data_IF_738784912366
#
_entry.id   IF_738784912366
#
_cell.length_a   1.000
_cell.length_b   1.000
_cell.length_c   1.000
_cell.angle_alpha   90.00
_cell.angle_beta   90.00
_cell.angle_gamma   90.00
#
_symmetry.space_group_name_H-M   'P 1'
#
loop_
_entity.id
_entity.type
_entity.pdbx_description
1 polymer ?
#
# COMPACT_ATOMS: atom_id res chain seq x y z
N UNK A 1 16.18 -0.38 -22.48
CA UNK A 1 17.44 -1.21 -22.07
C UNK A 1 16.62 -2.43 -20.95
N UNK A 2 16.14 -3.85 -21.39
CA UNK A 2 15.73 -4.85 -20.41
C UNK A 2 16.38 -5.86 -20.30
N UNK A 3 16.58 -5.19 -18.62
CA UNK A 3 17.61 -6.22 -17.61
C UNK A 3 17.29 -7.56 -17.78
N UNK A 4 18.21 -8.67 -17.47
CA UNK A 4 17.47 -9.91 -17.33
C UNK A 4 17.62 -10.40 -16.26
N UNK A 5 16.81 -10.56 -15.02
CA UNK A 5 17.13 -11.39 -13.95
C UNK A 5 16.68 -12.78 -13.66
N UNK A 6 17.18 -13.68 -13.84
CA UNK A 6 16.81 -14.95 -13.53
C UNK A 6 15.86 -14.89 -12.04
N UNK A 7 14.66 -15.44 -11.65
CA UNK A 7 13.78 -15.62 -10.48
C UNK A 7 14.50 -16.98 -9.76
N UNK A 8 14.50 -17.71 -9.00
CA UNK A 8 14.31 -18.84 -8.77
C UNK A 8 13.00 -19.30 -8.14
N UNK A 9 12.50 -20.03 -8.78
CA UNK A 9 11.23 -20.29 -8.84
C UNK A 9 10.67 -21.70 -7.86
N UNK A 10 9.82 -21.88 -6.95
CA UNK A 10 9.67 -22.88 -5.89
C UNK A 10 8.39 -23.77 -6.89
N UNK A 11 8.24 -25.10 -6.67
CA UNK A 11 7.36 -25.91 -6.96
C UNK A 11 5.92 -25.34 -6.86
N UNK A 12 5.45 -24.42 -6.08
CA UNK A 12 4.32 -23.83 -6.12
C UNK A 12 4.28 -22.52 -6.89
N UNK A 13 5.29 -22.04 -7.45
CA UNK A 13 5.23 -20.78 -8.30
C UNK A 13 4.94 -21.37 -10.02
N UNK A 14 5.94 -22.66 -9.92
CA UNK A 14 5.46 -23.43 -11.57
C UNK A 14 4.31 -23.95 -11.22
N UNK A 15 3.66 -24.04 -10.15
CA UNK A 15 2.35 -24.80 -10.39
C UNK A 15 0.99 -23.63 -10.89
N UNK A 16 1.32 -22.67 -9.98
CA UNK A 16 0.44 -21.12 -10.76
C UNK A 16 0.93 -20.33 -11.92
N UNK A 17 1.99 -20.61 -12.06
CA UNK A 17 2.15 -19.77 -13.56
C UNK A 17 1.37 -21.22 -14.76
N UNK A 18 1.65 -21.98 -14.58
CA UNK A 18 0.44 -23.25 -15.24
C UNK A 18 -1.02 -23.19 -15.07
N UNK A 19 -0.97 -23.00 -13.85
CA UNK A 19 -2.71 -22.20 -14.17
C UNK A 19 -2.89 -21.02 -14.72
N UNK A 20 -2.34 -20.00 -14.50
CA UNK A 20 -2.17 -18.56 -15.19
C UNK A 20 -2.11 -18.76 -16.91
N UNK A 21 -1.68 -19.76 -17.17
CA UNK A 21 -1.53 -20.11 -18.78
C UNK A 21 -2.80 -20.57 -19.42
N UNK A 22 -4.22 -21.05 -18.19
CA UNK A 22 -5.45 -20.62 -18.79
C UNK A 22 -5.83 -19.45 -19.13
N UNK A 23 -6.25 -19.29 -20.19
CA UNK A 23 -7.60 -18.16 -20.13
C UNK A 23 -8.38 -17.79 -19.21
N UNK A 24 -9.19 -19.00 -18.69
CA UNK A 24 -10.21 -18.66 -17.76
C UNK A 24 -10.15 -18.89 -16.24
N UNK A 25 -8.86 -19.09 -16.53
CA UNK A 25 -8.22 -19.24 -14.75
C UNK A 25 -8.73 -18.08 -13.75
N UNK A 26 -9.23 -18.30 -12.75
CA UNK A 26 -9.35 -17.19 -11.63
C UNK A 26 -8.24 -16.13 -11.69
N UNK A 27 -7.00 -16.88 -11.43
CA UNK A 27 -5.77 -16.31 -11.25
C UNK A 27 -5.57 -15.08 -12.23
N UNK A 28 -6.08 -15.52 -13.30
CA UNK A 28 -5.35 -14.55 -15.08
C UNK A 28 -6.66 -13.34 -14.36
N UNK A 29 -7.84 -13.57 -14.14
CA UNK A 29 -8.75 -12.58 -14.15
C UNK A 29 -8.39 -11.55 -12.55
N UNK A 30 -8.24 -12.47 -11.66
CA UNK A 30 -7.61 -11.53 -10.60
C UNK A 30 -6.36 -10.69 -11.10
N UNK A 31 -5.78 -11.42 -11.59
CA UNK A 31 -4.41 -10.29 -11.79
C UNK A 31 -5.03 -8.93 -13.20
N UNK A 32 -5.75 -9.06 -13.95
CA UNK A 32 -6.58 -8.48 -14.96
C UNK A 32 -7.21 -7.27 -13.81
N UNK A 33 -8.17 -7.63 -12.91
CA UNK A 33 -8.70 -6.95 -12.16
C UNK A 33 -7.43 -5.93 -11.35
N UNK A 34 -7.04 -6.69 -10.80
CA UNK A 34 -5.90 -6.19 -10.23
C UNK A 34 -4.74 -4.86 -10.34
N UNK A 35 -4.52 -5.22 -11.91
CA UNK A 35 -3.32 -4.40 -12.48
C UNK A 35 -4.15 -3.34 -13.76
N UNK A 36 -5.78 -3.81 -14.05
CA UNK A 36 -6.48 -3.10 -15.06
C UNK A 36 -5.66 -3.61 -16.42
N UNK A 37 -4.73 -4.81 -16.74
CA UNK A 37 -3.84 -4.99 -17.84
C UNK A 37 -4.47 -6.09 -17.87
N UNK A 38 -5.35 -7.06 -19.54
CA UNK A 38 -5.67 -7.91 -19.80
C UNK A 38 -4.37 -8.79 -20.19
N UNK A 39 -4.10 -9.64 -19.58
CA UNK A 39 -2.85 -10.77 -20.42
C UNK A 39 -3.70 -11.06 -22.19
N UNK A 40 -2.41 -11.36 -22.53
CA UNK A 40 -3.21 -11.87 -23.92
C UNK A 40 -3.42 -13.85 -23.95
N UNK A 41 -3.83 -14.31 -24.87
CA UNK A 41 -3.98 -15.63 -24.49
C UNK A 41 -2.64 -16.59 -24.57
N UNK A 42 -2.04 -16.03 -25.65
CA UNK A 42 -0.50 -16.59 -25.34
C UNK A 42 0.77 -15.83 -24.76
N UNK A 43 0.36 -15.31 -23.49
CA UNK A 43 1.19 -14.74 -22.68
C UNK A 43 2.16 -16.05 -21.86
N UNK A 44 2.96 -15.14 -22.53
CA UNK A 44 4.90 -15.97 -22.39
C UNK A 44 4.74 -15.81 -19.92
N UNK A 45 5.33 -17.00 -19.87
CA UNK A 45 5.56 -16.99 -18.55
C UNK A 45 6.52 -15.66 -18.32
N UNK A 46 7.48 -15.05 -19.06
CA UNK A 46 7.57 -14.32 -18.81
C UNK A 46 6.96 -12.91 -18.29
N UNK A 47 6.09 -12.67 -19.77
CA UNK A 47 4.86 -11.49 -19.21
C UNK A 47 3.99 -11.88 -17.96
N UNK A 48 3.55 -13.18 -17.39
CA UNK A 48 2.72 -13.41 -16.65
C UNK A 48 3.32 -13.13 -15.70
N UNK A 49 4.84 -12.97 -15.34
CA UNK A 49 5.99 -12.97 -14.16
C UNK A 49 6.23 -11.41 -14.27
N UNK A 50 5.99 -10.23 -15.20
CA UNK A 50 6.41 -9.01 -15.37
C UNK A 50 4.89 -8.10 -15.14
N UNK A 51 3.99 -8.78 -15.59
CA UNK A 51 2.49 -8.35 -14.57
C UNK A 51 2.33 -8.36 -13.22
N UNK A 52 2.64 -9.87 -13.16
CA UNK A 52 2.63 -9.84 -11.29
C UNK A 52 3.55 -8.66 -10.38
N UNK A 53 4.79 -9.13 -11.08
CA UNK A 53 5.97 -8.06 -10.45
C UNK A 53 5.15 -6.41 -10.34
N UNK A 54 4.97 -5.91 -11.75
CA UNK A 54 4.09 -4.45 -11.95
C UNK A 54 2.78 -4.54 -10.62
N UNK A 55 2.04 -5.75 -10.72
CA UNK A 55 0.87 -5.19 -9.43
C UNK A 55 1.35 -5.21 -8.21
N UNK A 56 2.56 -6.31 -8.02
CA UNK A 56 3.12 -6.11 -6.65
C UNK A 56 3.78 -4.62 -6.50
N UNK A 57 4.38 -4.36 -7.42
CA UNK A 57 4.88 -3.08 -6.67
C UNK A 57 4.10 -1.82 -6.73
N UNK A 58 2.77 -1.88 -8.04
CA UNK A 58 1.46 -0.69 -7.58
C UNK A 58 0.88 -0.88 -6.18
N UNK A 59 0.35 -2.37 -5.98
CA UNK A 59 -0.22 -2.41 -4.76
C UNK A 59 0.99 -2.21 -3.42
N UNK A 60 2.34 -2.47 -3.44
CA UNK A 60 3.47 -2.08 -2.79
C UNK A 60 3.11 -0.34 -2.22
N UNK A 61 3.12 0.41 -3.63
CA UNK A 61 3.50 1.72 -3.00
C UNK A 61 1.97 1.72 -2.78
N UNK A 62 0.86 1.52 -2.98
CA UNK A 62 -0.68 2.10 -2.60
C UNK A 62 -0.38 1.90 -1.08
N UNK A 63 0.18 0.74 -0.74
CA UNK A 63 0.42 0.03 0.85
C UNK A 63 1.24 1.51 1.52
N UNK A 64 2.34 1.58 0.90
CA UNK A 64 3.28 2.60 1.50
C UNK A 64 2.84 4.19 1.54
N UNK A 65 1.94 4.33 0.57
CA UNK A 65 1.29 5.58 0.68
C UNK A 65 -0.22 5.95 1.61
N UNK A 66 -0.82 4.59 1.16
CA UNK A 66 -1.98 4.28 3.13
C UNK A 66 -1.34 4.37 3.73
N UNK A 67 0.07 3.92 4.65
CA UNK A 67 0.96 4.03 5.30
C UNK A 67 1.59 5.21 5.53
N UNK A 68 1.96 5.96 4.92
CA UNK A 68 2.67 7.38 5.03
C UNK A 68 1.64 8.37 5.43
N UNK A 69 0.34 8.45 4.33
CA UNK A 69 -0.84 9.26 4.91
C UNK A 69 -1.23 8.80 6.55
N UNK A 70 -1.12 7.53 6.42
CA UNK A 70 -2.00 7.26 8.01
C UNK A 70 -0.82 7.70 9.30
N UNK A 71 0.67 7.59 8.78
CA UNK A 71 1.39 8.38 9.80
C UNK A 71 1.57 9.39 10.15
N UNK A 72 1.19 10.23 8.84
CA UNK A 72 1.34 11.64 8.71
C UNK A 72 -0.24 12.46 9.85
N UNK A 73 -1.07 11.28 9.31
CA UNK A 73 -2.57 11.67 10.41
C UNK A 73 -2.35 11.76 11.45
N UNK A 74 -1.58 10.76 11.96
CA UNK A 74 -1.48 9.81 13.16
C UNK A 74 -0.78 11.60 13.60
N UNK A 75 0.70 11.94 13.22
CA UNK A 75 1.08 13.36 13.75
C UNK A 75 0.40 14.30 13.89
N UNK A 76 -0.36 14.76 12.73
CA UNK A 76 -1.43 15.94 13.41
C UNK A 76 -2.19 15.51 13.87
N UNK A 77 -2.98 14.17 14.92
CA UNK A 77 -3.88 14.23 15.67
C UNK A 77 -2.72 14.11 16.95
N UNK A 78 -1.76 13.89 17.10
CA UNK A 78 -0.64 14.27 18.05
C UNK A 78 -1.06 15.49 18.68
N UNK A 79 -0.56 16.36 17.35
CA UNK A 79 -0.07 17.62 17.81
C UNK A 79 -1.86 18.61 18.48
N UNK A 80 -2.72 18.47 17.78
CA UNK A 80 -3.60 18.80 17.81
C UNK A 80 -4.26 18.32 19.47
N UNK A 81 -4.08 16.97 19.70
CA UNK A 81 -4.06 16.64 21.05
C UNK A 81 -3.08 17.02 21.90
N UNK A 82 -2.04 17.77 21.77
CA UNK A 82 -1.04 18.37 22.57
C UNK A 82 -1.36 19.99 23.11
N UNK A 83 -2.18 20.60 22.01
CA UNK A 83 -2.47 21.92 21.84
C UNK A 83 -4.07 21.84 22.68
N UNK A 84 -4.76 21.28 22.49
CA UNK A 84 -5.82 20.83 23.79
C UNK A 84 -5.82 20.96 24.65
N UNK A 85 -4.39 19.87 25.02
CA UNK A 85 -3.85 19.77 26.70
C UNK A 85 -3.25 21.19 27.14
N UNK A 86 -2.18 21.84 26.03
CA UNK A 86 -1.61 23.12 26.82
C UNK A 86 -3.10 24.27 26.87
N UNK A 87 -4.05 24.23 26.20
CA UNK A 87 -4.96 25.69 26.32
C UNK A 87 -5.86 25.14 27.73
N UNK A 88 -6.30 23.94 28.08
CA UNK A 88 -6.72 23.47 29.45
C UNK A 88 -5.66 24.13 30.80
N UNK A 89 -4.74 24.24 30.42
CA UNK A 89 -3.73 24.48 31.35
C UNK A 89 -4.06 26.05 31.77
N UNK A 90 -3.86 26.80 30.59
CA UNK A 90 -4.21 28.23 30.49
C UNK A 90 -5.23 28.56 31.07
N UNK A 91 -6.69 28.17 30.70
CA UNK A 91 -7.79 28.85 31.51
C UNK A 91 -7.68 28.49 32.95
N UNK A 92 -7.04 27.78 33.42
CA UNK A 92 -6.63 27.62 35.12
C UNK A 92 -5.76 28.38 35.99
N UNK A 93 -5.10 29.08 34.76
CA UNK A 93 -3.97 30.06 35.61
C UNK A 93 -4.67 31.42 35.50
N UNK A 94 -5.56 32.03 34.28
CA UNK A 94 -6.11 33.34 34.34
C UNK A 94 -7.11 33.79 35.38
N UNK A 95 -7.63 32.89 36.15
CA UNK A 95 -8.77 33.20 37.24
C UNK A 95 -8.18 33.61 38.23
N UNK A 96 -7.06 33.03 38.35
CA UNK A 96 -6.21 33.11 39.79
C UNK A 96 -5.04 34.68 40.26
N UNK A 97 -5.26 35.08 38.97
CA UNK A 97 -4.75 36.58 38.88
C UNK A 97 -5.57 38.23 39.32
N UNK A 98 -7.19 37.61 38.85
CA UNK A 98 -7.79 38.06 39.29
C UNK A 98 -8.78 38.84 40.68
N UNK A 99 -8.00 38.07 41.03
CA UNK A 99 -8.85 37.88 42.74
C UNK A 99 -7.85 38.61 43.47
N UNK A 100 -7.16 39.90 43.55
CA UNK A 100 -6.34 40.40 44.87
C UNK A 100 -5.90 41.41 45.00
N UNK A 101 -6.97 42.70 44.60
CA UNK A 101 -6.65 43.74 45.32
C UNK A 101 -7.59 44.09 46.64
#
# INVERSE_FOLDING_TARGET
>A
MSVRKSVPMGPEDITTLKRMHASESPERQALAQLTGHELNDSASDAEILSALIRAGREAVTERMAATGYAAWAAEMDDEDRAYRRARRGWDRGDEAGRTGE
#
